data_IF_061101200899
#
_entry.id   IF_061101200899
#
_cell.length_a   1.000
_cell.length_b   1.000
_cell.length_c   1.000
_cell.angle_alpha   90.00
_cell.angle_beta   90.00
_cell.angle_gamma   90.00
#
_symmetry.space_group_name_H-M   'P 1'
#
loop_
_entity.id
_entity.type
_entity.pdbx_description
1 polymer ?
#
# COMPACT_ATOMS: atom_id res chain seq x y z
N UNK A 1 13.23 -23.90 -13.86
CA UNK A 1 12.81 -22.71 -14.75
C UNK A 1 11.90 -23.81 -15.85
N UNK A 2 10.37 -23.48 -15.53
CA UNK A 2 9.65 -23.75 -16.85
C UNK A 2 9.13 -23.23 -17.55
N UNK A 3 8.97 -23.51 -18.89
CA UNK A 3 7.51 -22.93 -19.94
C UNK A 3 6.25 -23.31 -20.03
N UNK A 4 6.16 -24.45 -19.37
CA UNK A 4 5.00 -24.73 -19.49
C UNK A 4 3.92 -24.06 -18.75
N UNK A 5 3.64 -23.33 -17.74
CA UNK A 5 2.70 -21.97 -17.26
C UNK A 5 2.24 -21.08 -18.01
N UNK A 6 3.63 -20.99 -18.80
CA UNK A 6 3.27 -19.77 -19.98
C UNK A 6 2.42 -20.50 -21.13
N UNK A 7 3.15 -21.65 -21.70
CA UNK A 7 2.70 -21.66 -23.07
C UNK A 7 1.11 -22.58 -22.83
N UNK A 8 0.80 -22.47 -21.78
CA UNK A 8 -0.17 -22.68 -21.32
C UNK A 8 -1.72 -21.80 -21.16
N UNK A 9 -0.92 -21.00 -20.82
CA UNK A 9 -1.72 -19.96 -20.49
C UNK A 9 -2.74 -19.18 -21.53
N UNK A 10 -3.44 -18.13 -21.55
CA UNK A 10 -4.47 -17.73 -22.22
C UNK A 10 -4.14 -16.71 -23.81
N UNK A 11 -3.95 -16.61 -24.77
CA UNK A 11 -3.13 -15.82 -25.64
C UNK A 11 -3.18 -14.76 -25.52
N UNK A 12 -4.13 -13.83 -24.62
CA UNK A 12 -3.75 -12.51 -24.40
C UNK A 12 -2.67 -12.47 -23.22
N UNK A 13 -2.54 -13.28 -22.16
CA UNK A 13 -1.33 -13.51 -21.83
C UNK A 13 -0.07 -13.66 -22.20
N UNK A 14 0.06 -14.54 -23.18
CA UNK A 14 1.42 -14.86 -24.06
C UNK A 14 1.05 -13.52 -24.68
N UNK A 15 0.41 -12.62 -25.28
CA UNK A 15 1.08 -11.61 -26.24
C UNK A 15 1.27 -10.34 -25.75
N UNK A 16 0.86 -10.39 -23.98
CA UNK A 16 1.18 -9.58 -23.21
C UNK A 16 3.00 -9.78 -23.11
N UNK A 17 2.95 -11.23 -22.54
CA UNK A 17 4.43 -11.11 -21.95
C UNK A 17 5.28 -11.15 -23.01
N UNK A 18 4.95 -11.33 -24.60
CA UNK A 18 5.89 -11.20 -25.61
C UNK A 18 6.59 -9.87 -25.78
N UNK A 19 5.23 -9.20 -25.59
CA UNK A 19 5.79 -7.47 -26.03
C UNK A 19 5.92 -7.08 -24.25
N UNK A 20 6.04 -7.25 -23.12
CA UNK A 20 6.27 -6.71 -21.97
C UNK A 20 7.85 -6.98 -22.43
N UNK A 21 8.53 -8.26 -22.07
CA UNK A 21 9.48 -8.85 -21.76
C UNK A 21 10.47 -8.24 -22.47
N UNK A 22 10.63 -7.87 -24.18
CA UNK A 22 11.27 -7.19 -24.89
C UNK A 22 11.13 -5.83 -24.78
N UNK A 23 9.85 -5.02 -24.32
CA UNK A 23 9.99 -3.56 -23.84
C UNK A 23 10.82 -3.26 -22.85
N UNK A 24 10.93 -4.00 -21.47
CA UNK A 24 11.51 -4.06 -20.76
C UNK A 24 13.37 -3.92 -21.07
N UNK A 25 13.37 -5.27 -21.61
CA UNK A 25 15.09 -5.25 -22.29
C UNK A 25 15.79 -3.80 -23.19
N UNK A 26 14.87 -3.32 -24.07
CA UNK A 26 15.26 -2.24 -24.76
C UNK A 26 14.88 -1.46 -23.92
N UNK A 27 14.38 -1.15 -23.06
CA UNK A 27 14.14 0.37 -22.54
C UNK A 27 15.50 0.23 -21.07
N UNK A 28 15.65 -0.43 -20.64
CA UNK A 28 17.46 -1.18 -19.91
C UNK A 28 17.95 -0.53 -21.17
N UNK A 29 18.06 -0.72 -21.72
CA UNK A 29 19.27 -0.95 -22.98
C UNK A 29 19.32 1.13 -23.49
N UNK A 30 17.97 1.42 -23.66
CA UNK A 30 17.76 3.23 -23.87
C UNK A 30 18.61 3.47 -22.86
N UNK A 31 17.98 3.38 -22.00
CA UNK A 31 17.81 4.44 -20.25
C UNK A 31 19.37 4.74 -20.09
N UNK A 32 20.19 3.43 -20.57
CA UNK A 32 21.78 3.61 -20.15
C UNK A 32 22.57 4.16 -21.38
N UNK A 33 22.17 3.97 -22.56
CA UNK A 33 22.61 4.58 -23.96
C UNK A 33 22.75 5.66 -24.46
N UNK A 34 23.26 6.06 -25.17
CA UNK A 34 23.59 7.43 -25.66
C UNK A 34 22.23 7.68 -26.36
N UNK A 35 21.31 8.67 -25.68
CA UNK A 35 20.31 9.79 -26.19
C UNK A 35 20.61 10.29 -27.36
N UNK A 36 19.26 10.41 -28.14
CA UNK A 36 19.11 11.46 -29.29
C UNK A 36 20.12 11.00 -30.30
N UNK A 37 20.63 9.61 -30.37
CA UNK A 37 20.54 8.78 -32.09
C UNK A 37 19.71 8.52 -32.60
N UNK A 38 19.91 7.96 -34.12
CA UNK A 38 19.00 7.66 -34.96
C UNK A 38 18.22 5.94 -34.23
N UNK A 39 19.21 5.67 -34.14
CA UNK A 39 19.45 4.06 -33.26
C UNK A 39 18.41 4.35 -32.15
N UNK A 40 18.65 5.50 -30.98
CA UNK A 40 17.45 5.76 -30.21
C UNK A 40 15.90 5.78 -29.90
N UNK A 41 15.99 6.44 -31.36
CA UNK A 41 14.68 7.21 -32.03
C UNK A 41 14.29 5.78 -32.55
N UNK A 42 14.82 5.05 -33.51
CA UNK A 42 14.40 3.56 -33.87
C UNK A 42 13.69 2.81 -32.66
N UNK A 43 14.47 2.60 -32.46
CA UNK A 43 14.23 1.51 -30.44
C UNK A 43 13.26 2.21 -29.92
N UNK A 44 13.07 3.54 -29.45
CA UNK A 44 12.03 3.98 -28.86
C UNK A 44 10.99 4.03 -29.29
N UNK A 45 10.69 3.99 -30.92
CA UNK A 45 9.64 3.52 -31.62
C UNK A 45 9.07 2.19 -31.32
N UNK A 46 9.95 1.64 -31.42
CA UNK A 46 9.64 -0.44 -31.14
C UNK A 46 9.12 -0.40 -29.94
N UNK A 47 10.04 0.38 -29.22
CA UNK A 47 9.46 0.42 -27.09
C UNK A 47 7.78 0.93 -27.44
N UNK A 48 7.65 1.78 -27.80
CA UNK A 48 6.16 2.21 -27.88
C UNK A 48 5.27 1.79 -27.82
N UNK A 49 5.42 1.26 -29.32
CA UNK A 49 4.84 -0.16 -29.87
C UNK A 49 4.44 -1.36 -29.07
N UNK A 50 5.41 -1.75 -28.75
CA UNK A 50 5.25 -3.02 -27.23
C UNK A 50 4.91 -2.97 -26.22
N UNK A 51 4.62 -1.25 -25.54
CA UNK A 51 4.56 -0.63 -24.67
C UNK A 51 2.64 -0.65 -24.57
N UNK A 52 2.42 -0.15 -25.96
CA UNK A 52 0.63 -0.37 -26.31
C UNK A 52 0.14 -1.61 -26.50
N UNK A 53 1.14 -2.73 -27.39
CA UNK A 53 0.38 -4.00 -27.23
C UNK A 53 0.62 -4.23 -25.77
N UNK A 54 1.22 -4.54 -25.20
CA UNK A 54 1.42 -4.79 -23.34
C UNK A 54 0.03 -4.41 -22.78
N UNK A 55 -0.03 -2.66 -22.86
CA UNK A 55 -0.74 -2.14 -22.25
C UNK A 55 -2.46 -2.50 -22.75
N UNK A 56 -2.94 -2.74 -24.11
CA UNK A 56 -4.13 -3.39 -24.62
C UNK A 56 -4.32 -4.73 -24.27
N UNK A 57 -3.31 -5.64 -24.41
CA UNK A 57 -3.59 -7.16 -24.09
C UNK A 57 -3.75 -6.95 -22.66
N UNK A 58 -3.49 -6.46 -21.84
CA UNK A 58 -3.81 -6.68 -20.49
C UNK A 58 -5.30 -6.27 -20.31
N UNK A 59 -6.24 -5.71 -20.85
CA UNK A 59 -7.15 -5.42 -20.70
C UNK A 59 -8.18 -6.82 -20.81
N UNK A 60 -7.46 -7.79 -21.30
CA UNK A 60 -7.85 -9.09 -21.47
C UNK A 60 -7.43 -9.61 -20.54
N UNK A 61 -6.88 -9.18 -19.57
CA UNK A 61 -6.30 -10.52 -18.64
C UNK A 61 -7.34 -10.36 -17.27
N UNK A 62 -8.39 -11.34 -16.67
CA UNK A 62 -9.01 -11.02 -15.64
C UNK A 62 -9.11 -12.02 -14.84
N UNK A 63 -7.68 -12.38 -13.88
CA UNK A 63 -7.27 -13.55 -13.07
C UNK A 63 -7.74 -12.94 -12.11
N UNK A 64 -7.69 -11.11 -11.40
CA UNK A 64 -7.89 -10.78 -10.01
C UNK A 64 -9.33 -10.46 -9.55
N UNK A 65 -10.20 -10.10 -10.70
CA UNK A 65 -11.56 -9.80 -10.92
C UNK A 65 -12.33 -9.18 -9.28
N UNK A 66 -11.56 -8.34 -8.87
CA UNK A 66 -11.95 -7.58 -8.01
C UNK A 66 -13.39 -6.47 -8.44
N UNK A 67 -13.16 -6.31 -9.29
CA UNK A 67 -14.44 -5.07 -9.59
C UNK A 67 -14.76 -5.72 -10.93
N UNK A 68 -15.94 -6.16 -10.93
CA UNK A 68 -16.22 -7.15 -12.40
C UNK A 68 -15.27 -7.69 -12.75
N UNK A 69 -15.24 -7.51 -14.41
CA UNK A 69 -14.09 -8.34 -14.91
C UNK A 69 -12.66 -7.55 -14.16
N UNK A 70 -12.72 -6.31 -14.30
CA UNK A 70 -11.36 -5.82 -14.09
C UNK A 70 -10.75 -5.97 -12.14
N UNK A 71 -9.80 -5.62 -12.37
CA UNK A 71 -8.83 -5.77 -11.03
C UNK A 71 -8.02 -4.41 -11.09
N UNK A 72 -7.67 -3.87 -9.67
CA UNK A 72 -6.55 -3.21 -9.59
C UNK A 72 -5.48 -2.71 -10.72
N UNK A 73 -4.55 -3.57 -11.28
CA UNK A 73 -3.78 -3.50 -11.67
C UNK A 73 -3.97 -2.93 -13.00
N UNK A 74 -5.01 -2.71 -13.86
CA UNK A 74 -5.45 -2.77 -14.75
C UNK A 74 -5.74 -1.01 -15.20
N UNK A 75 -5.26 -0.33 -13.65
CA UNK A 75 -5.36 0.94 -13.90
C UNK A 75 -3.70 1.51 -13.81
N UNK A 76 -3.09 0.20 -13.89
CA UNK A 76 -1.40 0.41 -14.63
C UNK A 76 -1.45 0.83 -16.02
N UNK A 77 -2.18 -0.22 -16.98
CA UNK A 77 -2.32 -0.39 -18.08
C UNK A 77 -3.06 1.15 -18.36
N UNK A 78 -4.29 1.57 -17.50
CA UNK A 78 -4.86 3.09 -18.36
C UNK A 78 -3.35 3.64 -17.70
N UNK A 79 -2.82 4.23 -17.09
CA UNK A 79 -1.58 4.95 -16.29
C UNK A 79 -0.57 4.89 -17.46
N UNK A 80 -0.01 3.95 -18.30
CA UNK A 80 0.35 3.20 -19.66
C UNK A 80 0.46 3.72 -20.68
N UNK A 81 -0.99 3.85 -21.07
CA UNK A 81 -1.69 4.71 -22.31
C UNK A 81 -1.39 5.99 -22.38
N UNK A 82 -1.80 6.43 -21.01
CA UNK A 82 -1.77 7.90 -21.05
C UNK A 82 -0.08 8.32 -20.85
N UNK A 83 0.97 7.32 -20.17
CA UNK A 83 2.26 7.86 -20.27
C UNK A 83 2.79 7.69 -21.86
N UNK A 84 2.33 6.74 -22.71
CA UNK A 84 2.74 6.41 -24.33
C UNK A 84 2.46 7.85 -24.64
N UNK A 85 1.30 8.43 -24.52
CA UNK A 85 1.39 9.73 -24.88
C UNK A 85 1.60 10.70 -24.79
N UNK A 86 2.19 10.86 -23.55
CA UNK A 86 3.09 11.91 -22.64
C UNK A 86 4.40 11.83 -23.04
N UNK A 87 5.10 10.64 -23.45
CA UNK A 87 6.27 10.33 -24.33
C UNK A 87 6.14 10.57 -25.96
N UNK A 88 5.53 10.39 -26.38
CA UNK A 88 5.70 11.04 -27.85
C UNK A 88 5.09 12.30 -27.87
N UNK A 89 3.92 12.95 -27.27
CA UNK A 89 3.95 14.43 -26.73
C UNK A 89 4.76 15.18 -27.01
N UNK A 90 5.60 15.09 -25.76
CA UNK A 90 6.65 15.67 -25.46
C UNK A 90 7.83 15.49 -25.99
N UNK A 91 8.12 14.48 -26.76
CA UNK A 91 8.81 14.57 -27.88
C UNK A 91 9.02 15.32 -28.91
N UNK A 92 7.76 15.21 -29.70
CA UNK A 92 7.00 16.10 -30.37
C UNK A 92 7.79 17.65 -30.44
N UNK A 93 6.99 17.78 -29.18
CA UNK A 93 7.42 19.63 -28.34
C UNK A 93 8.70 19.38 -28.23
N UNK A 94 9.81 18.36 -28.73
CA UNK A 94 11.20 18.81 -28.23
C UNK A 94 11.39 18.73 -26.49
N UNK A 95 10.20 18.96 -26.16
CA UNK A 95 10.79 18.77 -24.34
C UNK A 95 10.86 17.62 -23.57
N UNK A 96 12.35 17.69 -23.76
CA UNK A 96 13.38 16.15 -23.52
C UNK A 96 13.33 16.28 -21.77
N UNK A 97 12.74 17.19 -21.25
CA UNK A 97 13.12 16.98 -19.62
C UNK A 97 11.82 16.81 -19.08
N UNK A 98 10.44 16.80 -19.43
CA UNK A 98 9.00 15.70 -19.49
C UNK A 98 9.28 14.48 -20.60
N UNK A 99 10.43 14.37 -21.30
CA UNK A 99 10.26 12.95 -22.29
C UNK A 99 10.79 12.27 -21.42
N UNK A 100 11.80 12.45 -21.04
CA UNK A 100 12.80 11.63 -19.88
C UNK A 100 11.92 10.67 -19.01
N UNK A 101 11.16 12.07 -18.06
CA UNK A 101 10.52 11.94 -16.95
C UNK A 101 8.98 10.85 -17.18
N UNK A 102 8.45 11.00 -18.23
CA UNK A 102 7.70 10.01 -18.71
C UNK A 102 7.92 8.67 -18.78
N UNK A 103 9.32 8.68 -19.69
CA UNK A 103 9.96 6.92 -20.22
C UNK A 103 10.09 6.72 -19.10
N UNK A 104 10.92 7.35 -17.80
CA UNK A 104 11.26 6.70 -16.72
C UNK A 104 10.07 6.40 -15.84
N UNK A 105 8.99 7.13 -15.80
CA UNK A 105 7.85 6.91 -15.08
C UNK A 105 6.96 5.36 -15.50
N UNK A 106 7.25 5.33 -16.96
CA UNK A 106 7.00 3.93 -17.66
C UNK A 106 7.78 2.90 -17.62
N UNK A 107 9.16 3.08 -17.40
CA UNK A 107 9.86 1.52 -16.74
C UNK A 107 9.93 1.59 -16.02
N UNK A 108 10.09 2.22 -14.48
CA UNK A 108 10.20 2.03 -13.21
C UNK A 108 8.58 1.69 -12.65
N UNK A 109 7.84 2.73 -13.25
CA UNK A 109 6.81 2.45 -12.77
C UNK A 109 5.93 1.52 -13.49
N UNK A 110 5.61 1.20 -14.80
CA UNK A 110 4.55 -0.09 -15.46
C UNK A 110 5.61 -0.97 -15.21
N UNK A 111 6.46 -1.04 -16.01
CA UNK A 111 7.03 -2.18 -16.26
C UNK A 111 7.75 -2.79 -14.92
N UNK A 112 8.24 -2.06 -13.87
CA UNK A 112 8.85 -2.44 -12.52
C UNK A 112 8.00 -2.58 -11.38
N UNK A 113 6.78 -1.85 -11.24
CA UNK A 113 6.06 -2.72 -10.44
C UNK A 113 4.68 -3.61 -10.73
N UNK A 114 4.52 -3.82 -12.42
CA UNK A 114 3.95 -4.42 -12.92
C UNK A 114 4.41 -6.37 -13.10
N UNK A 115 5.77 -5.39 -13.25
CA UNK A 115 6.58 -6.94 -13.23
C UNK A 115 6.38 -7.22 -12.11
N UNK A 116 7.17 -6.81 -10.96
CA UNK A 116 7.20 -6.90 -9.56
C UNK A 116 5.87 -7.77 -9.10
N UNK A 117 4.53 -7.51 -9.46
CA UNK A 117 3.53 -8.17 -9.50
C UNK A 117 3.20 -9.55 -9.67
N UNK A 118 3.56 -9.96 -11.06
CA UNK A 118 3.85 -11.09 -11.99
C UNK A 118 4.70 -11.90 -11.68
N UNK A 119 5.84 -11.56 -10.81
CA UNK A 119 6.45 -12.44 -10.12
C UNK A 119 5.79 -12.90 -8.46
N UNK A 120 4.72 -12.36 -7.76
CA UNK A 120 4.74 -12.85 -6.55
C UNK A 120 3.54 -14.26 -6.98
N UNK A 121 3.80 -15.14 -5.57
CA UNK A 121 3.65 -16.16 -5.51
C UNK A 121 1.61 -16.73 -6.09
N UNK A 122 1.60 -17.68 -6.86
CA UNK A 122 0.47 -17.57 -7.41
C UNK A 122 -0.03 -17.29 -8.90
N UNK A 123 1.18 -16.58 -8.99
CA UNK A 123 1.53 -15.64 -11.11
C UNK A 123 1.82 -16.65 -11.39
N UNK A 124 1.52 -16.65 -13.09
CA UNK A 124 2.00 -17.46 -13.88
C UNK A 124 3.73 -17.18 -13.98
N UNK A 125 4.52 -16.24 -13.85
CA UNK A 125 5.77 -15.71 -13.98
C UNK A 125 6.30 -16.32 -12.86
N UNK A 126 5.98 -16.31 -11.93
CA UNK A 126 6.26 -17.00 -10.29
C UNK A 126 6.83 -18.63 -10.58
N UNK A 127 5.85 -19.09 -11.50
CA UNK A 127 5.73 -20.51 -11.92
C UNK A 127 7.17 -21.09 -12.65
N UNK A 128 6.97 -20.12 -13.76
CA UNK A 128 7.85 -20.09 -14.73
C UNK A 128 9.42 -19.90 -14.59
N UNK A 129 9.47 -19.03 -13.48
CA UNK A 129 11.06 -19.03 -12.95
C UNK A 129 11.33 -19.22 -11.74
N UNK A 130 10.28 -19.52 -10.61
CA UNK A 130 10.68 -20.03 -9.19
C UNK A 130 10.19 -21.55 -8.96
N UNK A 131 9.27 -22.28 -10.31
CA UNK A 131 9.10 -23.60 -9.78
C UNK A 131 7.32 -23.55 -9.77
N UNK A 132 6.57 -24.13 -9.25
CA UNK A 132 5.32 -24.53 -9.02
C UNK A 132 5.25 -24.71 -7.11
N UNK A 133 5.33 -23.82 -7.08
CA UNK A 133 5.05 -23.80 -4.83
C UNK A 133 4.57 -24.61 -4.33
N UNK A 134 3.09 -24.74 -5.72
CA UNK A 134 2.31 -25.65 -5.13
C UNK A 134 2.08 -27.02 -5.11
N UNK A 135 3.22 -27.93 -5.18
CA UNK A 135 3.69 -29.13 -4.81
C UNK A 135 4.05 -29.17 -3.60
N UNK A 136 4.89 -28.30 -2.56
CA UNK A 136 5.28 -28.35 -1.86
C UNK A 136 4.50 -28.40 -0.57
N UNK A 137 3.88 -27.11 -0.56
CA UNK A 137 2.74 -26.12 0.46
C UNK A 137 1.69 -26.93 0.64
N UNK A 138 1.02 -27.53 -0.27
CA UNK A 138 -0.29 -28.19 -0.14
C UNK A 138 -0.47 -29.44 0.36
N UNK A 139 0.81 -30.11 1.03
CA UNK A 139 1.19 -31.47 0.98
C UNK A 139 1.23 -31.75 3.03
N UNK A 140 1.23 -30.11 3.23
CA UNK A 140 1.61 -29.64 4.95
C UNK A 140 0.00 -29.33 5.80
N UNK A 141 -0.40 -30.75 6.25
CA UNK A 141 -1.78 -30.51 6.48
C UNK A 141 -2.39 -29.49 7.67
N UNK A 142 -2.65 -28.56 8.00
CA UNK A 142 -2.69 -27.03 8.79
C UNK A 142 -2.33 -28.00 9.99
N UNK A 143 -2.67 -28.45 10.46
CA UNK A 143 -2.60 -29.76 11.44
C UNK A 143 -0.66 -29.35 11.89
N UNK A 144 0.31 -29.31 11.11
CA UNK A 144 1.42 -29.61 11.19
C UNK A 144 2.30 -28.35 11.61
N UNK A 145 1.36 -27.60 11.07
CA UNK A 145 2.08 -25.95 11.36
C UNK A 145 1.82 -25.00 13.00
N UNK A 146 1.88 -25.95 13.15
CA UNK A 146 1.79 -25.85 15.12
C UNK A 146 3.40 -25.31 15.30
N UNK A 147 3.71 -24.11 15.00
CA UNK A 147 4.90 -23.14 15.96
C UNK A 147 6.13 -23.09 15.58
N UNK A 148 6.21 -23.13 14.05
CA UNK A 148 7.71 -23.07 13.81
C UNK A 148 8.13 -21.86 12.48
N UNK A 149 9.53 -22.19 11.64
CA UNK A 149 9.80 -20.89 11.10
C UNK A 149 8.98 -21.82 9.77
N UNK A 150 7.92 -22.89 9.42
CA UNK A 150 6.99 -23.24 7.99
C UNK A 150 6.53 -22.22 8.47
N UNK A 151 5.58 -21.85 9.59
CA UNK A 151 4.21 -21.53 9.56
C UNK A 151 4.15 -19.70 9.32
N UNK A 152 5.50 -19.20 9.49
CA UNK A 152 6.17 -17.88 9.02
C UNK A 152 5.89 -18.20 7.54
N UNK A 153 6.93 -18.74 6.77
CA UNK A 153 7.01 -18.99 5.14
C UNK A 153 5.47 -19.18 4.81
N UNK A 154 4.30 -19.86 5.33
CA UNK A 154 2.84 -20.40 5.18
C UNK A 154 2.29 -19.09 4.90
N UNK A 155 2.57 -18.54 5.95
CA UNK A 155 1.48 -16.98 6.12
C UNK A 155 2.22 -16.15 4.80
N UNK A 156 3.71 -16.01 5.07
CA UNK A 156 4.04 -15.28 4.26
C UNK A 156 3.41 -15.80 2.35
N UNK A 157 3.51 -16.91 2.24
CA UNK A 157 3.35 -17.49 0.90
C UNK A 157 1.97 -17.13 0.44
N UNK A 158 1.18 -17.85 1.36
CA UNK A 158 -0.84 -17.45 1.29
C UNK A 158 -1.03 -16.09 2.06
N UNK A 159 -0.33 -15.15 2.35
CA UNK A 159 -0.60 -13.64 2.02
C UNK A 159 -1.28 -13.21 0.59
N UNK A 160 -2.33 -12.81 0.80
CA UNK A 160 -2.87 -11.93 -0.59
C UNK A 160 -1.35 -10.98 -0.97
N UNK A 161 -1.58 -11.28 -2.66
CA UNK A 161 -0.22 -10.99 -3.46
C UNK A 161 -0.54 -9.11 -2.87
N UNK A 162 -1.70 -8.61 -2.63
CA UNK A 162 -1.50 -7.04 -2.65
C UNK A 162 -1.03 -6.69 -1.45
N UNK A 163 -1.13 -7.67 -0.27
CA UNK A 163 -0.35 -7.38 0.74
C UNK A 163 1.18 -6.02 1.05
N UNK A 164 1.71 -7.01 0.42
CA UNK A 164 3.08 -6.34 0.04
C UNK A 164 3.31 -4.84 -0.60
N UNK A 165 2.49 -4.41 -1.64
CA UNK A 165 2.59 -3.44 -2.03
C UNK A 165 2.01 -2.03 -1.47
N UNK A 166 1.52 -2.91 -0.71
CA UNK A 166 0.59 -2.03 0.79
C UNK A 166 1.53 -1.54 1.50
N UNK A 167 1.73 -2.90 2.25
CA UNK A 167 2.98 -2.75 3.41
C UNK A 167 4.02 -1.77 3.03
N UNK A 168 4.94 -1.87 1.75
CA UNK A 168 5.97 -0.72 0.98
C UNK A 168 5.19 0.74 0.75
N UNK A 169 3.80 0.68 0.66
CA UNK A 169 3.33 1.83 0.49
C UNK A 169 2.91 2.51 1.54
N UNK A 170 2.77 1.70 2.65
CA UNK A 170 2.51 2.19 4.11
C UNK A 170 3.95 2.77 4.94
N UNK A 171 5.21 1.95 4.48
CA UNK A 171 6.68 1.85 4.83
C UNK A 171 6.79 3.41 4.58
N UNK A 172 6.72 3.58 3.07
CA UNK A 172 7.49 4.90 2.06
C UNK A 172 6.20 6.38 2.79
N UNK A 173 4.79 6.28 3.27
CA UNK A 173 3.97 7.19 3.88
C UNK A 173 4.47 7.08 5.26
N UNK A 174 4.56 6.55 5.85
CA UNK A 174 5.34 6.41 7.00
C UNK A 174 6.67 7.40 7.07
N UNK A 175 7.89 7.12 6.06
CA UNK A 175 8.78 7.27 6.33
C UNK A 175 8.80 8.83 6.18
N UNK A 176 7.71 8.99 5.02
CA UNK A 176 7.75 10.32 4.57
C UNK A 176 6.97 11.39 5.36
N UNK A 177 6.15 10.71 6.88
CA UNK A 177 6.24 11.35 7.85
C UNK A 177 6.96 11.84 9.12
N UNK A 178 8.41 11.10 8.57
CA UNK A 178 9.24 11.69 9.62
C UNK A 178 10.25 12.74 9.31
N UNK A 179 9.85 13.57 8.06
CA UNK A 179 10.31 14.92 7.62
C UNK A 179 9.48 15.99 7.83
N UNK A 180 9.98 17.21 8.93
CA UNK A 180 9.44 18.27 8.47
C UNK A 180 8.03 18.34 7.29
N UNK A 181 6.99 19.00 7.61
CA UNK A 181 5.81 19.50 6.44
C UNK A 181 5.26 20.41 6.81
N UNK A 182 4.68 21.21 5.56
CA UNK A 182 3.87 22.17 5.71
C UNK A 182 3.00 21.72 4.87
N UNK A 183 1.54 21.82 5.66
CA UNK A 183 0.26 20.81 4.72
C UNK A 183 -0.80 21.42 4.96
N UNK A 184 -1.92 21.71 4.12
CA UNK A 184 -3.37 22.27 4.79
C UNK A 184 -3.67 21.30 5.30
N UNK A 185 -4.67 21.74 6.70
CA UNK A 185 -5.41 20.85 7.42
C UNK A 185 -6.15 19.57 6.77
N UNK A 186 -6.89 19.69 5.47
CA UNK A 186 -7.36 18.79 4.83
C UNK A 186 -6.55 17.57 4.63
N UNK A 187 -5.32 17.76 4.19
CA UNK A 187 -4.45 16.55 4.05
C UNK A 187 -4.15 16.13 5.12
N UNK A 188 -3.81 16.64 5.99
CA UNK A 188 -3.72 16.11 7.34
C UNK A 188 -4.62 15.47 7.88
N UNK A 189 -6.02 15.61 8.30
CA UNK A 189 -6.99 14.89 8.59
C UNK A 189 -7.49 13.68 8.02
N UNK A 190 -6.69 13.90 6.65
CA UNK A 190 -7.31 12.63 5.82
C UNK A 190 -6.61 11.34 6.06
N UNK A 191 -5.51 10.70 6.43
CA UNK A 191 -5.21 9.45 6.94
C UNK A 191 -6.42 9.30 8.14
N UNK A 192 -5.91 10.26 9.29
CA UNK A 192 -7.13 9.83 10.56
C UNK A 192 -8.40 9.66 10.21
N UNK A 193 -9.31 10.47 9.46
CA UNK A 193 -10.43 9.66 8.66
C UNK A 193 -10.44 8.70 7.86
N UNK A 194 -9.67 7.76 7.16
CA UNK A 194 -9.57 6.85 6.39
C UNK A 194 -9.18 5.67 7.36
N UNK A 195 -8.89 6.05 8.81
CA UNK A 195 -8.66 4.85 9.83
C UNK A 195 -9.85 4.81 10.35
N UNK A 196 -10.82 5.94 10.38
CA UNK A 196 -11.92 6.01 11.29
C UNK A 196 -12.82 5.46 10.51
N UNK A 197 -12.99 5.87 9.30
CA UNK A 197 -14.07 5.01 7.98
C UNK A 197 -13.82 3.56 8.37
N UNK A 198 -12.41 2.90 8.16
CA UNK A 198 -11.97 1.64 8.03
C UNK A 198 -12.79 1.17 9.61
N UNK A 199 -11.82 1.27 10.77
CA UNK A 199 -12.88 1.09 12.08
C UNK A 199 -14.16 0.79 12.10
N UNK A 200 -15.39 1.80 11.66
CA UNK A 200 -16.78 1.63 10.78
C UNK A 200 -17.37 0.40 10.58
N UNK A 201 -16.82 0.04 9.22
CA UNK A 201 -16.81 -1.01 8.22
C UNK A 201 -17.13 -2.22 9.04
N UNK A 202 -16.40 -2.87 9.97
CA UNK A 202 -17.12 -4.32 10.46
C UNK A 202 -18.22 -3.89 11.23
N UNK A 203 -18.36 -2.92 11.88
CA UNK A 203 -19.97 -2.30 12.25
C UNK A 203 -20.42 -2.29 11.52
N UNK A 204 -20.46 -1.06 10.41
CA UNK A 204 -21.87 -1.36 9.20
C UNK A 204 -22.02 -3.12 8.65
N UNK A 205 -21.17 -3.65 8.22
CA UNK A 205 -21.40 -5.11 7.51
C UNK A 205 -21.67 -6.24 8.89
N UNK A 206 -22.29 -5.89 9.95
CA UNK A 206 -22.77 -6.68 10.99
C UNK A 206 -21.41 -8.28 11.41
N UNK A 207 -20.03 -7.78 10.69
CA UNK A 207 -18.82 -8.21 11.23
C UNK A 207 -18.10 -8.40 12.89
N UNK A 208 -19.20 -7.25 13.91
CA UNK A 208 -18.70 -7.51 14.72
C UNK A 208 -19.98 -8.12 15.82
N UNK A 209 -19.51 -8.69 17.22
CA UNK A 209 -20.69 -8.63 17.84
C UNK A 209 -20.30 -7.91 19.02
N UNK A 210 -21.49 -7.84 20.53
CA UNK A 210 -21.47 -7.29 21.92
C UNK A 210 -20.02 -7.35 21.98
N UNK A 211 -19.13 -8.17 22.30
CA UNK A 211 -17.54 -8.21 23.09
C UNK A 211 -16.67 -7.31 22.18
N UNK A 212 -16.82 -7.70 21.12
CA UNK A 212 -16.51 -6.48 19.92
C UNK A 212 -16.47 -5.67 19.71
N UNK A 213 -17.64 -5.01 19.68
CA UNK A 213 -18.31 -3.66 20.19
C UNK A 213 -17.44 -2.87 21.41
N UNK A 214 -17.99 -3.79 22.71
CA UNK A 214 -17.30 -2.93 23.78
C UNK A 214 -15.82 -2.70 23.62
N UNK A 215 -14.77 -3.83 23.37
CA UNK A 215 -13.35 -3.65 22.86
C UNK A 215 -13.10 -2.71 22.10
N UNK A 216 -14.11 -2.15 21.01
CA UNK A 216 -13.60 -1.45 20.47
C UNK A 216 -14.16 0.12 20.94
N UNK A 217 -14.87 0.07 21.84
CA UNK A 217 -15.24 1.79 22.48
C UNK A 217 -14.49 1.74 23.68
N UNK A 218 -13.93 0.71 24.47
CA UNK A 218 -12.41 1.00 25.20
C UNK A 218 -11.25 1.10 24.23
N UNK A 219 -11.05 0.82 23.05
CA UNK A 219 -10.03 1.37 22.34
C UNK A 219 -9.93 2.52 21.92
N UNK A 220 -11.11 2.84 21.66
CA UNK A 220 -11.24 4.41 21.13
C UNK A 220 -11.42 5.22 22.12
N UNK A 221 -12.03 4.81 23.32
CA UNK A 221 -11.95 6.07 24.65
C UNK A 221 -10.16 6.21 24.95
N UNK A 222 -9.43 4.90 25.27
CA UNK A 222 -8.69 4.46 25.66
C UNK A 222 -7.24 5.76 24.69
N UNK A 223 -7.56 5.37 23.20
CA UNK A 223 -6.45 5.98 22.24
C UNK A 223 -7.11 7.20 22.60
N UNK A 224 -7.80 7.96 22.23
CA UNK A 224 -8.55 9.08 22.59
C UNK A 224 -7.86 10.31 23.76
N UNK A 225 -8.12 9.21 24.42
CA UNK A 225 -7.44 9.92 25.82
C UNK A 225 -5.50 9.80 26.18
N UNK A 226 -4.96 8.85 25.47
CA UNK A 226 -3.74 8.83 25.48
C UNK A 226 -3.19 9.95 24.38
N UNK A 227 -3.47 9.71 23.03
CA UNK A 227 -3.44 10.70 22.25
C UNK A 227 -3.35 12.14 22.79
N UNK A 228 -4.24 12.92 23.25
CA UNK A 228 -4.52 14.01 23.69
C UNK A 228 -3.60 14.58 25.16
N UNK A 229 -3.21 13.63 25.81
CA UNK A 229 -2.27 13.44 26.86
C UNK A 229 -0.84 13.54 26.79
N UNK A 230 -0.28 13.01 25.46
CA UNK A 230 0.75 13.12 25.24
C UNK A 230 1.28 14.09 24.29
N UNK A 231 -0.33 14.80 23.50
CA UNK A 231 -0.31 16.26 22.58
C UNK A 231 -0.04 17.39 24.19
N UNK A 232 -0.82 17.44 25.22
CA UNK A 232 -0.78 18.49 26.04
C UNK A 232 -0.12 19.45 25.87
N UNK A 233 1.14 19.25 25.38
CA UNK A 233 2.02 20.37 25.38
C UNK A 233 2.38 20.61 24.05
N UNK A 234 2.02 20.14 23.48
CA UNK A 234 2.32 20.54 21.55
C UNK A 234 1.48 21.79 21.16
N UNK A 235 2.35 22.87 20.87
CA UNK A 235 2.09 24.16 20.00
C UNK A 235 1.57 23.82 18.63
N UNK A 236 0.32 23.83 18.14
CA UNK A 236 0.60 24.31 16.49
C UNK A 236 0.52 25.64 16.12
N UNK A 237 1.51 25.24 15.00
CA UNK A 237 1.95 26.36 14.22
C UNK A 237 1.38 26.78 13.17
N UNK A 238 0.25 27.60 13.29
CA UNK A 238 -0.39 27.68 11.76
C UNK A 238 -0.05 28.76 11.14
N UNK A 239 0.05 28.68 9.38
CA UNK A 239 0.43 29.26 8.52
C UNK A 239 -0.25 29.91 7.71
N UNK A 240 -0.32 31.46 7.24
CA UNK A 240 -1.10 31.46 6.06
C UNK A 240 -1.99 30.95 5.07
N UNK A 241 -3.05 30.82 5.00
CA UNK A 241 -3.71 30.17 3.77
C UNK A 241 -3.89 28.55 4.59
N UNK A 242 -4.75 28.12 6.09
CA UNK A 242 -5.11 26.93 6.31
C UNK A 242 -3.89 26.30 6.41
N UNK A 243 -2.48 26.14 6.32
CA UNK A 243 -1.45 25.26 6.58
C UNK A 243 -1.15 25.62 7.94
N UNK A 244 -0.90 24.04 8.19
CA UNK A 244 0.05 24.02 9.28
C UNK A 244 1.31 23.19 9.09
N UNK A 245 2.51 23.88 10.13
CA UNK A 245 3.96 23.21 9.87
C UNK A 245 3.60 21.76 10.98
N UNK A 246 3.49 20.53 10.33
CA UNK A 246 4.05 19.11 11.02
C UNK A 246 5.08 19.21 11.20
N UNK A 247 5.66 19.03 12.61
CA UNK A 247 6.72 18.12 12.80
C UNK A 247 6.78 16.77 12.95
N UNK A 248 8.38 16.50 12.17
CA UNK A 248 8.24 14.67 12.09
C UNK A 248 7.98 14.15 12.98
N UNK A 249 7.53 12.60 13.01
CA UNK A 249 7.03 11.74 13.87
C UNK A 249 7.33 10.29 13.91
N UNK A 250 7.88 9.63 14.83
CA UNK A 250 8.01 8.36 14.32
C UNK A 250 7.10 6.95 14.79
N UNK A 251 6.63 8.10 16.04
CA UNK A 251 5.23 7.79 16.61
C UNK A 251 3.83 6.78 15.63
N UNK A 252 3.77 7.87 14.46
CA UNK A 252 3.29 7.79 13.27
C UNK A 252 3.65 6.51 12.61
N UNK A 253 4.46 6.61 12.08
CA UNK A 253 5.26 5.56 11.19
C UNK A 253 5.08 3.98 12.07
N UNK A 254 5.33 4.07 13.82
CA UNK A 254 5.16 3.27 14.42
C UNK A 254 3.54 2.82 14.52
N UNK A 255 2.70 3.45 14.87
CA UNK A 255 1.38 3.26 14.96
C UNK A 255 0.79 2.31 13.86
N UNK A 256 0.83 3.22 12.30
CA UNK A 256 0.69 2.60 11.26
C UNK A 256 1.14 0.98 11.02
N UNK A 257 2.26 0.80 11.05
CA UNK A 257 2.84 -0.62 11.15
C UNK A 257 2.61 -1.67 11.88
N UNK A 258 1.62 -0.97 13.06
CA UNK A 258 1.44 -1.92 14.25
C UNK A 258 -0.16 -2.23 13.60
N UNK A 259 -0.83 -1.00 13.69
CA UNK A 259 -1.78 -1.22 12.75
C UNK A 259 -2.21 -2.32 11.92
N UNK A 260 -1.13 -2.13 10.75
CA UNK A 260 -1.11 -3.33 9.67
C UNK A 260 -0.72 -4.60 10.27
N UNK A 261 -0.02 -4.80 11.22
CA UNK A 261 0.52 -6.37 11.81
C UNK A 261 -0.58 -6.57 12.52
N UNK A 262 -1.52 -5.89 13.43
CA UNK A 262 -2.66 -6.44 13.97
C UNK A 262 -3.57 -6.88 12.94
N UNK A 263 -3.96 -6.02 12.33
CA UNK A 263 -5.31 -6.82 11.01
C UNK A 263 -4.50 -8.14 9.89
N UNK A 264 -3.38 -7.61 9.63
CA UNK A 264 -2.73 -9.11 9.23
C UNK A 264 -2.06 -10.42 10.02
N UNK A 265 -2.30 -9.99 11.20
CA UNK A 265 -2.25 -11.24 12.06
C UNK A 265 -3.47 -11.55 12.35
N UNK A 266 -4.43 -11.29 12.41
CA UNK A 266 -5.90 -11.24 13.09
C UNK A 266 -6.21 -12.21 11.06
N UNK A 267 -6.10 -11.79 10.26
CA UNK A 267 -6.01 -12.58 8.84
C UNK A 267 -5.63 -13.85 9.06
N UNK A 268 -4.41 -13.86 9.20
CA UNK A 268 -3.72 -15.05 9.14
C UNK A 268 -4.44 -15.84 10.56
N UNK A 269 -4.56 -15.40 11.39
CA UNK A 269 -5.07 -16.29 12.66
C UNK A 269 -6.15 -17.24 12.45
N UNK A 270 -7.14 -16.13 11.72
CA UNK A 270 -8.68 -16.62 11.35
C UNK A 270 -8.53 -17.88 10.37
N UNK A 271 -7.90 -17.39 9.58
CA UNK A 271 -7.14 -18.78 7.75
C UNK A 271 -6.44 -20.05 8.76
N UNK A 272 -5.71 -19.70 9.72
CA UNK A 272 -4.93 -20.94 9.94
C UNK A 272 -5.33 -21.64 11.45
N UNK A 273 -5.36 -20.94 11.97
CA UNK A 273 -6.13 -21.71 13.50
C UNK A 273 -7.18 -20.86 14.18
N UNK A 274 -8.43 -20.80 13.25
CA UNK A 274 -9.76 -20.47 13.75
C UNK A 274 -10.56 -20.47 15.24
N UNK A 275 -10.35 -21.89 15.83
CA UNK A 275 -10.36 -21.93 16.94
C UNK A 275 -9.27 -21.03 18.29
N UNK A 276 -8.55 -20.73 17.93
CA UNK A 276 -7.56 -19.40 18.55
C UNK A 276 -8.65 -17.91 18.33
N UNK A 277 -9.34 -17.65 17.66
CA UNK A 277 -10.12 -16.39 17.22
C UNK A 277 -11.28 -16.48 17.99
N UNK A 278 -11.78 -17.69 18.05
CA UNK A 278 -13.20 -18.02 19.03
C UNK A 278 -12.65 -17.96 20.69
N UNK A 279 -11.76 -17.74 20.81
CA UNK A 279 -11.20 -17.66 22.72
C UNK A 279 -11.15 -16.39 23.15
N UNK A 280 -12.12 -16.48 24.43
CA UNK A 280 -12.33 -14.90 24.58
C UNK A 280 -10.90 -14.36 24.69
N UNK A 281 -11.72 -12.85 24.71
CA UNK A 281 -10.43 -11.57 24.98
C UNK A 281 -9.03 -11.58 23.70
N UNK A 282 -9.05 -12.90 22.89
CA UNK A 282 -8.27 -13.05 21.53
C UNK A 282 -8.62 -11.84 20.52
N UNK A 283 -10.00 -12.66 19.74
CA UNK A 283 -11.14 -11.24 19.19
C UNK A 283 -11.05 -9.65 19.40
N UNK A 284 -10.97 -9.68 20.76
CA UNK A 284 -11.08 -8.43 21.05
C UNK A 284 -10.48 -7.46 21.30
N UNK A 285 -8.54 -8.47 21.36
CA UNK A 285 -7.70 -8.13 21.42
C UNK A 285 -7.19 -7.14 19.81
N UNK A 286 -7.64 -8.17 18.79
CA UNK A 286 -7.20 -8.02 17.41
C UNK A 286 -8.33 -6.50 17.01
N UNK A 287 -9.87 -6.50 17.70
CA UNK A 287 -10.38 -5.11 17.56
C UNK A 287 -10.11 -4.23 18.21
N UNK A 288 -10.07 -3.96 19.36
CA UNK A 288 -9.12 -2.76 20.68
C UNK A 288 -7.71 -2.10 20.34
N UNK A 289 -7.22 -3.35 19.75
CA UNK A 289 -5.81 -2.58 19.55
C UNK A 289 -5.26 -1.53 18.46
N UNK A 290 -5.33 -2.17 17.02
CA UNK A 290 -5.45 -1.10 15.78
C UNK A 290 -6.70 0.17 16.32
N UNK A 291 -8.04 -0.10 16.88
CA UNK A 291 -8.37 0.78 17.16
C UNK A 291 -8.08 1.84 18.11
N UNK A 292 -7.83 1.75 18.91
CA UNK A 292 -6.73 2.68 20.41
C UNK A 292 -5.64 3.44 19.36
N UNK A 293 -4.56 2.85 18.61
CA UNK A 293 -3.71 3.51 17.48
C UNK A 293 -4.21 4.29 16.50
N UNK A 294 -5.28 3.99 16.11
CA UNK A 294 -6.15 4.83 14.65
C UNK A 294 -6.50 6.20 16.10
N UNK A 295 -6.57 5.96 17.19
CA UNK A 295 -7.54 7.01 18.07
C UNK A 295 -6.75 7.75 18.82
N UNK A 296 -5.63 7.69 18.86
CA UNK A 296 -4.25 7.68 19.19
C UNK A 296 -3.79 8.88 18.15
N UNK A 297 -3.68 8.11 17.05
CA UNK A 297 -3.08 8.78 15.72
C UNK A 297 -4.15 10.30 15.41
N UNK A 298 -5.42 10.12 15.26
CA UNK A 298 -6.40 10.91 15.38
C UNK A 298 -6.55 11.84 16.12
N UNK A 299 -6.70 11.88 18.05
CA UNK A 299 -6.52 12.87 18.73
C UNK A 299 -4.80 13.42 18.68
N UNK A 300 -3.73 13.25 17.97
CA UNK A 300 -2.88 13.87 17.76
C UNK A 300 -2.87 14.82 16.53
N UNK A 301 -3.17 14.37 15.40
CA UNK A 301 -3.69 15.20 14.73
C UNK A 301 -4.38 15.99 14.79
N UNK A 302 -5.48 15.98 15.20
CA UNK A 302 -6.31 17.25 15.72
C UNK A 302 -5.50 17.99 16.31
N UNK A 303 -4.57 17.52 17.30
CA UNK A 303 -4.18 18.02 18.90
C UNK A 303 -3.16 19.45 17.47
N UNK A 304 -2.16 18.77 16.56
CA UNK A 304 -1.50 19.56 15.21
C UNK A 304 -2.23 20.51 14.95
N UNK A 305 -3.51 20.29 14.42
CA UNK A 305 -4.12 21.18 13.56
C UNK A 305 -4.55 22.46 14.75
N UNK A 306 -4.07 22.08 16.11
CA UNK A 306 -4.70 23.41 17.09
C UNK A 306 -6.30 22.66 17.76
N UNK A 307 -7.03 21.61 17.66
CA UNK A 307 -8.19 21.49 18.33
C UNK A 307 -7.40 20.42 19.15
N UNK A 308 -6.73 20.80 20.44
CA UNK A 308 -6.14 20.42 21.55
C UNK A 308 -7.09 21.01 22.81
N UNK A 309 -8.28 19.75 23.56
CA UNK A 309 -9.45 20.18 24.72
C UNK A 309 -8.54 20.58 25.71
N UNK A 310 -7.16 19.88 26.12
CA UNK A 310 -6.20 20.02 27.25
C UNK A 310 -5.24 21.21 26.99
N UNK A 311 -4.92 21.61 26.02
CA UNK A 311 -3.93 22.97 26.02
C UNK A 311 -4.49 24.11 26.46
N UNK A 312 -5.66 24.18 26.38
CA UNK A 312 -6.26 25.60 27.03
C UNK A 312 -6.13 25.45 28.60
N UNK A 313 -6.45 24.06 29.43
CA UNK A 313 -6.08 24.11 30.79
C UNK A 313 -4.85 23.84 31.21
N UNK A 314 -3.80 23.79 30.48
CA UNK A 314 -2.60 23.67 31.24
C UNK A 314 -1.72 25.27 31.00
N UNK A 315 -2.44 25.48 30.88
CA UNK A 315 -1.70 27.13 29.78
C UNK A 315 -2.58 28.39 31.13
N UNK A 316 -3.73 27.50 31.92
CA UNK A 316 -4.31 28.30 32.92
C UNK A 316 -3.81 28.60 34.04
N UNK A 317 -3.32 26.66 34.29
CA UNK A 317 -2.59 25.93 35.63
C UNK A 317 -1.27 27.41 35.85
N UNK A 318 -0.68 27.03 34.56
CA UNK A 318 0.65 28.06 34.63
C UNK A 318 0.18 29.03 34.69
N UNK A 319 -0.21 29.87 34.21
CA UNK A 319 -0.56 31.49 34.77
C UNK A 319 -1.01 31.32 36.36
N UNK A 320 -1.85 30.45 36.69
CA UNK A 320 -2.48 30.10 38.25
C UNK A 320 -1.29 30.50 39.37
N UNK A 321 -0.20 29.42 38.66
CA UNK A 321 1.07 28.58 39.48
C UNK A 321 1.84 30.22 40.01
N UNK A 322 1.80 31.07 38.50
CA UNK A 322 2.78 31.96 38.44
C UNK A 322 3.19 33.13 39.27
N UNK A 323 1.74 33.40 39.85
CA UNK A 323 0.53 34.32 41.19
C UNK A 323 0.20 33.83 42.40
#
# INVERSE_FOLDING_TARGET
MTLEPLLNASPAIQLHVLAVVPAAVIDGILLLGRKGTPAHRSAGRVWIALMLLAALSSFFIHTIRLWGPFSPIHLLSVLTLVGVFAVVWSARRRDFINHQRAVKSLYFGAIGIAGGFSFLPGRIMHEVVFGSAGASAASVPPTTLATGPAAAVYIVTAAPVWVWPLLIALIALGVSRMRDRVLPVWRLMLLPALLMVAMLLPVLTGGIDASGLSAMAAGLGLGLAAGFMTMRSAVATRLEGNRVLVRGEVISLLALLAIFAFRFAAGAIAAVAPDLMERAGVRELFVAAPVFLASVMAARALAQAGYNPLARKSRRLTLEAEC
#
